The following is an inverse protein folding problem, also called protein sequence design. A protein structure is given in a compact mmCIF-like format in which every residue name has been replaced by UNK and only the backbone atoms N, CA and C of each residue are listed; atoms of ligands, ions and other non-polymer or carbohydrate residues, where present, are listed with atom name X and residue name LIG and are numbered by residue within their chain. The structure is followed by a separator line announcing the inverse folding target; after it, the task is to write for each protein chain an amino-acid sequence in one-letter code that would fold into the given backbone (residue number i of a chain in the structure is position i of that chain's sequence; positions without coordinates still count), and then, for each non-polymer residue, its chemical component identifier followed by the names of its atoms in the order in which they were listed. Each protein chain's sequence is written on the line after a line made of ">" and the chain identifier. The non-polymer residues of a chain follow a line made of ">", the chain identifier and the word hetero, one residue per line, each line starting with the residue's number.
data_IF_254635839345
#
_entry.id   IF_254635839345
#
_cell.length_a   1.000
_cell.length_b   1.000
_cell.length_c   1.000
_cell.angle_alpha   90.00
_cell.angle_beta   90.00
_cell.angle_gamma   90.00
#
_symmetry.space_group_name_H-M   'P 1'
#
loop_
_entity.id
_entity.type
_entity.pdbx_description
1 polymer ?
#
# COMPACT_ATOMS: atom_id res chain seq x y z
N UNK A 1 -8.02 1.03 10.56
CA UNK A 1 -8.47 0.63 9.45
C UNK A 1 -6.77 0.40 8.22
N UNK A 2 -7.01 -0.78 7.40
CA UNK A 2 -5.63 -0.42 6.83
C UNK A 2 -5.49 0.25 5.18
N UNK A 3 -6.22 1.20 4.93
CA UNK A 3 -6.52 2.01 3.64
C UNK A 3 -6.95 3.54 3.97
N UNK A 4 -5.86 4.12 3.43
CA UNK A 4 -5.33 5.85 3.66
C UNK A 4 -5.90 6.54 2.54
N UNK A 5 -6.62 7.65 2.52
CA UNK A 5 -6.91 8.61 1.72
C UNK A 5 -5.09 9.18 1.23
N UNK A 6 -5.48 9.05 -0.53
CA UNK A 6 -4.20 9.56 -1.22
C UNK A 6 -4.34 10.56 -2.58
N UNK A 7 -4.09 11.84 -1.62
CA UNK A 7 -4.32 12.75 -2.58
C UNK A 7 -2.90 12.84 -3.87
N UNK A 8 -3.59 13.23 -5.20
CA UNK A 8 -2.83 13.22 -6.47
C UNK A 8 -2.08 14.73 -6.04
N UNK A 9 -0.44 14.28 -6.20
CA UNK A 9 0.75 15.77 -6.59
C UNK A 9 -0.08 16.80 -7.72
N UNK A 10 -0.04 15.31 -8.73
CA UNK A 10 0.02 16.01 -10.17
C UNK A 10 0.82 16.64 -10.77
N UNK A 11 1.77 16.11 -10.62
CA UNK A 11 3.68 16.27 -10.98
C UNK A 11 3.76 17.78 -10.41
N UNK A 12 3.39 18.17 -9.30
CA UNK A 12 3.56 19.82 -8.71
C UNK A 12 4.23 19.72 -7.00
N UNK A 13 4.95 20.29 -7.33
CA UNK A 13 5.33 20.17 -5.81
C UNK A 13 5.09 21.25 -4.78
N UNK A 14 5.29 21.29 -3.60
CA UNK A 14 5.22 22.40 -2.62
C UNK A 14 4.77 23.83 -2.86
N UNK A 15 5.35 24.41 -4.02
CA UNK A 15 5.24 25.46 -4.62
C UNK A 15 4.63 25.63 -5.66
N UNK A 16 3.73 24.44 -5.71
CA UNK A 16 2.92 24.53 -7.15
C UNK A 16 3.66 24.79 -8.54
N UNK A 17 4.56 24.52 -8.81
CA UNK A 17 5.40 24.31 -9.45
C UNK A 17 5.44 22.72 -10.15
N UNK A 18 5.24 22.58 -11.90
CA UNK A 18 5.55 21.52 -12.03
C UNK A 18 6.91 20.87 -12.11
N UNK A 19 7.30 19.87 -11.25
CA UNK A 19 8.52 19.46 -10.93
C UNK A 19 9.03 18.01 -11.56
N UNK A 20 7.69 17.15 -12.20
CA UNK A 20 7.73 16.23 -12.66
C UNK A 20 6.44 16.32 -14.48
N UNK A 21 7.07 15.89 -15.12
CA UNK A 21 6.13 15.88 -16.50
C UNK A 21 5.63 14.56 -16.68
N UNK A 22 3.94 14.50 -17.34
CA UNK A 22 3.74 13.35 -17.62
C UNK A 22 2.74 12.68 -16.42
N UNK A 23 2.21 13.32 -15.39
CA UNK A 23 1.60 13.43 -14.24
C UNK A 23 0.54 13.82 -14.18
N UNK A 24 -0.70 13.65 -14.53
CA UNK A 24 -1.88 14.22 -13.58
C UNK A 24 -2.92 13.25 -14.27
N UNK A 25 -4.23 13.53 -13.50
CA UNK A 25 -5.52 12.57 -13.78
C UNK A 25 -5.47 11.00 -13.40
N UNK A 26 -6.41 10.43 -13.92
CA UNK A 26 -6.71 9.19 -13.39
C UNK A 26 -7.20 8.92 -12.37
N UNK A 27 -7.72 7.63 -12.11
CA UNK A 27 -8.73 7.14 -10.95
C UNK A 27 -8.53 7.31 -10.10
N UNK A 28 -9.08 8.03 -8.72
CA UNK A 28 -8.89 8.06 -7.71
C UNK A 28 -8.67 6.65 -6.78
N UNK A 29 -7.53 6.35 -5.81
CA UNK A 29 -7.06 5.52 -5.30
C UNK A 29 -6.69 6.13 -3.61
N UNK A 30 -7.03 4.44 -3.31
CA UNK A 30 -7.08 4.71 -1.81
C UNK A 30 -5.29 3.95 -1.16
N UNK A 31 -4.48 4.60 -0.43
CA UNK A 31 -3.30 4.24 -0.30
C UNK A 31 -3.56 2.67 0.79
N UNK A 32 -2.86 1.13 0.25
CA UNK A 32 -2.93 0.39 1.26
C UNK A 32 -1.63 0.46 2.35
N UNK A 33 -1.70 0.51 3.25
CA UNK A 33 -0.70 0.35 4.88
C UNK A 33 0.13 -0.67 4.64
N UNK A 34 1.26 -0.86 3.84
CA UNK A 34 2.18 -2.09 3.72
C UNK A 34 3.13 -1.97 4.95
N UNK A 35 3.24 -3.41 5.65
CA UNK A 35 4.10 -3.46 6.37
C UNK A 35 5.84 -4.06 5.66
N UNK A 36 6.75 -3.11 5.20
CA UNK A 36 7.89 -3.44 4.69
C UNK A 36 8.93 -3.62 5.26
N UNK A 37 8.69 -3.61 7.18
CA UNK A 37 10.00 -3.79 7.86
C UNK A 37 9.60 -5.36 8.66
N UNK A 38 8.37 -5.64 8.56
CA UNK A 38 8.07 -7.07 8.99
C UNK A 38 8.46 -6.87 10.32
N UNK A 39 8.52 -6.53 11.19
CA UNK A 39 8.71 -6.08 12.79
C UNK A 39 8.22 -7.17 13.47
N UNK A 40 7.25 -7.62 13.32
CA UNK A 40 6.71 -9.46 14.20
C UNK A 40 7.96 -10.35 14.22
N UNK A 41 8.67 -10.32 15.25
CA UNK A 41 9.51 -11.55 14.38
C UNK A 41 8.88 -12.22 15.82
N UNK A 42 9.23 -13.45 15.36
CA UNK A 42 8.37 -14.80 16.25
C UNK A 42 7.22 -15.05 16.47
N UNK A 43 5.66 -13.86 15.92
CA UNK A 43 4.07 -14.33 15.67
C UNK A 43 4.28 -15.03 14.44
N UNK A 44 4.13 -16.02 13.98
CA UNK A 44 3.40 -16.32 12.89
C UNK A 44 2.20 -15.95 12.35
N UNK A 45 1.72 -15.94 10.97
CA UNK A 45 0.75 -15.29 10.41
C UNK A 45 0.30 -15.96 9.53
N UNK A 46 -1.24 -16.08 9.19
CA UNK A 46 -1.84 -16.98 8.00
C UNK A 46 -2.19 -16.10 7.09
N UNK A 47 -1.80 -16.46 5.72
CA UNK A 47 -2.27 -15.67 5.09
C UNK A 47 -3.68 -15.76 4.39
N UNK A 48 -4.43 -14.73 4.98
CA UNK A 48 -6.19 -15.04 4.25
C UNK A 48 -6.65 -15.07 2.89
N UNK A 49 -5.91 -13.99 2.34
CA UNK A 49 -6.03 -13.29 1.23
C UNK A 49 -5.26 -12.85 0.10
N UNK A 50 -5.26 -12.96 -1.08
CA UNK A 50 -4.32 -12.15 -1.89
C UNK A 50 -5.38 -11.08 -2.94
N UNK A 51 -4.91 -9.86 -2.98
CA UNK A 51 -5.63 -8.51 -3.20
C UNK A 51 -4.87 -7.74 -4.46
N UNK A 52 -5.29 -7.19 -5.53
CA UNK A 52 -4.79 -6.05 -6.33
C UNK A 52 -5.07 -5.12 -5.88
N UNK A 53 -3.70 -4.27 -5.92
CA UNK A 53 -3.07 -3.03 -5.10
C UNK A 53 -3.04 -1.94 -6.41
N UNK A 54 -4.23 -0.82 -6.39
CA UNK A 54 -3.43 0.10 -7.65
C UNK A 54 -2.72 0.61 -7.40
N UNK A 55 -2.01 1.21 -5.89
CA UNK A 55 -0.63 1.75 -6.14
C UNK A 55 0.52 1.23 -6.14
N UNK A 56 0.93 -0.04 -6.91
CA UNK A 56 1.77 -1.01 -7.42
C UNK A 56 1.60 -1.68 -8.27
N UNK A 57 2.37 -2.41 -8.97
CA UNK A 57 2.79 -3.63 -9.77
C UNK A 57 2.03 -4.85 -9.35
N UNK A 58 3.33 -5.16 -8.12
CA UNK A 58 2.72 -6.50 -7.68
C UNK A 58 1.71 -6.59 -6.53
N UNK A 59 1.06 -7.45 -6.22
CA UNK A 59 -0.06 -8.10 -6.00
C UNK A 59 0.17 -8.06 -4.17
N UNK A 60 -1.03 -8.01 -3.10
CA UNK A 60 -0.31 -7.71 -1.78
C UNK A 60 -1.03 -9.16 -1.05
N UNK A 61 -0.88 -9.54 0.05
CA UNK A 61 -0.84 -10.64 0.83
C UNK A 61 -2.06 -9.67 2.09
N UNK A 62 -2.81 -10.11 2.32
CA UNK A 62 -3.72 -10.15 3.74
C UNK A 62 -3.07 -11.12 4.67
N UNK A 63 -2.13 -10.87 5.81
CA UNK A 63 -1.62 -11.68 6.85
C UNK A 63 -3.04 -11.61 8.49
N UNK A 64 -3.27 -12.47 8.65
CA UNK A 64 -3.59 -12.28 9.98
C UNK A 64 -2.95 -13.05 10.93
N UNK A 65 -1.79 -11.98 11.69
CA UNK A 65 -0.76 -12.63 13.07
C UNK A 65 -2.06 -13.27 13.97
N UNK A 66 -1.38 -14.17 14.83
CA UNK A 66 -2.07 -14.81 15.98
C UNK A 66 -2.86 -14.30 16.86
N UNK A 67 -1.44 -12.99 17.45
CA UNK A 67 -2.38 -11.97 18.04
C UNK A 67 -3.72 -11.28 17.43
N UNK A 68 -4.05 -11.69 16.50
CA UNK A 68 -5.29 -11.20 15.84
C UNK A 68 -5.27 -9.43 15.10
N UNK A 69 -3.70 -9.16 14.49
CA UNK A 69 -3.77 -8.19 13.75
C UNK A 69 -3.99 -8.40 12.72
N UNK A 70 -4.10 -7.47 11.68
CA UNK A 70 -4.03 -7.78 10.06
C UNK A 70 -3.15 -7.05 9.66
N UNK A 71 -2.11 -7.02 8.79
CA UNK A 71 -0.97 -6.41 7.96
C UNK A 71 -0.94 -6.99 6.38
N UNK A 72 -0.95 -5.93 5.60
CA UNK A 72 -0.71 -5.95 4.11
C UNK A 72 1.14 -6.67 4.30
N UNK A 73 1.50 -7.49 3.16
CA UNK A 73 2.90 -7.42 2.77
C UNK A 73 2.73 -7.74 1.19
N UNK A 74 3.98 -7.45 0.69
CA UNK A 74 4.16 -7.68 -0.90
C UNK A 74 3.68 -9.30 -1.06
N UNK A 75 2.97 -9.78 -1.85
CA UNK A 75 2.39 -11.10 -2.46
C UNK A 75 4.08 -11.62 -3.14
N UNK A 76 4.47 -12.45 -2.39
CA UNK A 76 5.83 -13.43 -3.09
C UNK A 76 5.55 -14.69 -3.59
N UNK A 77 6.51 -14.96 -4.89
CA UNK A 77 6.12 -15.75 -5.77
C UNK A 77 5.96 -17.25 -5.21
#
# INVERSE_FOLDING_TARGET
>A
ALLEPQSKSGGRNHHGRITTRHVGGGHKQHYRVIDFKRNKEGIPARVERIEYDPNRTAHIALLCYVDGERRYIIAPK
#
